data_IF_578789584811
#
_entry.id   IF_578789584811
#
_cell.length_a   1.000
_cell.length_b   1.000
_cell.length_c   1.000
_cell.angle_alpha   90.00
_cell.angle_beta   90.00
_cell.angle_gamma   90.00
#
_symmetry.space_group_name_H-M   'P 1'
#
loop_
_entity.id
_entity.type
_entity.pdbx_description
1 polymer ?
#
# COMPACT_ATOMS: atom_id res chain seq x y z
N UNK A 1 -25.40 -15.62 -3.64
CA UNK A 1 -24.42 -15.63 -4.72
C UNK A 1 -23.23 -15.37 -4.63
N UNK A 2 -21.90 -15.95 -4.62
CA UNK A 2 -20.96 -16.06 -4.39
C UNK A 2 -20.16 -14.93 -4.86
N UNK A 3 -19.47 -13.91 -4.19
CA UNK A 3 -18.60 -12.74 -5.08
C UNK A 3 -17.19 -13.64 -6.02
N UNK A 4 -17.69 -13.43 -7.10
CA UNK A 4 -17.04 -13.77 -8.04
C UNK A 4 -15.36 -13.73 -7.53
N UNK A 5 -15.19 -12.58 -7.00
CA UNK A 5 -13.79 -12.18 -6.45
C UNK A 5 -13.08 -12.85 -5.51
N UNK A 6 -14.32 -13.36 -4.26
CA UNK A 6 -13.26 -14.02 -3.47
C UNK A 6 -13.01 -15.87 -3.83
N UNK A 7 -13.92 -16.13 -5.07
CA UNK A 7 -13.60 -17.63 -5.54
C UNK A 7 -12.33 -17.22 -6.56
N UNK A 8 -11.79 -16.33 -7.15
CA UNK A 8 -10.99 -16.16 -8.19
C UNK A 8 -9.78 -16.08 -6.80
N UNK A 9 -9.49 -15.40 -5.71
CA UNK A 9 -8.53 -15.58 -4.60
C UNK A 9 -8.65 -16.58 -3.80
N UNK A 10 -10.06 -17.76 -3.87
CA UNK A 10 -9.36 -18.54 -3.06
C UNK A 10 -8.83 -19.44 -4.17
N UNK A 11 -9.13 -19.45 -5.66
CA UNK A 11 -8.33 -20.53 -6.66
C UNK A 11 -6.85 -20.31 -6.88
N UNK A 12 -6.96 -18.92 -6.71
CA UNK A 12 -5.13 -18.31 -6.83
C UNK A 12 -4.33 -19.18 -5.33
N UNK A 13 -5.28 -19.00 -4.34
CA UNK A 13 -4.37 -19.84 -2.94
C UNK A 13 -4.37 -21.37 -2.91
N UNK A 14 -4.79 -22.37 -3.52
CA UNK A 14 -5.22 -23.41 -4.09
C UNK A 14 -4.16 -23.52 -5.16
N UNK A 15 -4.20 -22.93 -6.25
CA UNK A 15 -2.70 -23.03 -7.25
C UNK A 15 -1.85 -22.75 -6.85
N UNK A 16 -1.01 -21.54 -5.86
CA UNK A 16 0.08 -21.59 -4.92
C UNK A 16 0.50 -22.85 -4.14
N UNK A 17 -0.68 -23.36 -3.52
CA UNK A 17 -0.41 -24.24 -2.75
C UNK A 17 -0.14 -25.66 -3.22
N UNK A 18 -0.30 -25.82 -4.56
CA UNK A 18 -0.42 -26.73 -5.41
C UNK A 18 1.32 -26.61 -5.82
N UNK A 19 1.52 -25.64 -6.11
CA UNK A 19 3.17 -25.25 -7.06
C UNK A 19 4.10 -25.69 -5.61
N UNK A 20 3.79 -25.23 -4.36
CA UNK A 20 4.65 -25.07 -3.24
C UNK A 20 5.04 -26.35 -3.15
N UNK A 21 3.84 -27.12 -2.63
CA UNK A 21 4.08 -28.83 -2.71
C UNK A 21 4.55 -29.22 -4.21
N UNK A 22 4.64 -29.01 -5.17
CA UNK A 22 5.35 -29.57 -6.17
C UNK A 22 6.95 -29.07 -5.93
N UNK A 23 7.51 -27.98 -5.48
CA UNK A 23 8.46 -27.55 -5.62
C UNK A 23 9.01 -27.97 -4.55
N UNK A 24 8.69 -28.71 -3.05
CA UNK A 24 9.24 -29.11 -2.24
C UNK A 24 8.33 -30.77 -2.03
N UNK A 25 8.87 -31.83 -3.17
CA UNK A 25 8.15 -33.32 -3.19
C UNK A 25 9.63 -33.88 -2.57
N UNK A 26 10.57 -33.27 -1.94
CA UNK A 26 11.93 -33.71 -1.51
C UNK A 26 12.13 -33.63 0.00
N UNK A 27 11.52 -32.13 -0.09
CA UNK A 27 11.13 -31.40 1.96
C UNK A 27 10.35 -31.39 2.81
N UNK A 28 10.11 -32.19 3.87
CA UNK A 28 8.83 -31.07 4.30
C UNK A 28 8.94 -29.81 4.29
N UNK A 29 7.62 -29.15 4.17
CA UNK A 29 7.54 -27.77 4.33
C UNK A 29 7.59 -27.34 5.16
N UNK A 30 8.48 -26.59 5.61
CA UNK A 30 8.82 -25.99 7.40
C UNK A 30 7.67 -24.57 7.23
N UNK A 31 7.09 -23.98 6.40
CA UNK A 31 6.02 -22.63 6.49
C UNK A 31 5.04 -23.46 5.36
N UNK A 32 3.90 -22.80 6.30
CA UNK A 32 2.60 -22.96 5.32
C UNK A 32 2.03 -21.94 4.82
N UNK A 33 1.98 -21.73 3.58
CA UNK A 33 1.75 -20.91 3.12
C UNK A 33 0.25 -20.06 3.68
N UNK A 34 0.07 -18.30 3.56
CA UNK A 34 -0.87 -17.98 4.54
C UNK A 34 -1.76 -17.68 3.11
N UNK A 35 -3.19 -17.00 3.35
CA UNK A 35 -4.30 -17.18 2.28
C UNK A 35 -4.01 -16.09 1.84
N UNK A 36 -4.04 -15.38 0.47
CA UNK A 36 -3.59 -14.27 -0.26
C UNK A 36 -4.56 -13.24 0.55
N UNK A 37 -6.11 -13.48 0.75
CA UNK A 37 -6.83 -12.05 1.25
C UNK A 37 -5.89 -11.88 2.96
N UNK A 38 -5.66 -12.63 3.29
CA UNK A 38 -4.50 -11.68 4.63
C UNK A 38 -3.21 -10.92 3.81
N UNK A 39 -2.99 -11.23 3.00
CA UNK A 39 -2.03 -10.71 2.37
C UNK A 39 -2.44 -9.21 1.52
N UNK A 40 -4.08 -8.94 1.12
CA UNK A 40 -4.15 -8.11 0.59
C UNK A 40 -5.48 -7.18 1.77
N UNK A 41 -5.41 -7.46 2.67
CA UNK A 41 -5.62 -7.15 4.05
C UNK A 41 -4.45 -6.09 4.50
N UNK A 42 -3.53 -6.14 4.25
CA UNK A 42 -2.43 -5.47 4.54
C UNK A 42 -1.95 -4.59 3.94
N UNK A 43 -2.87 -4.59 2.71
CA UNK A 43 -2.55 -3.85 1.72
C UNK A 43 -2.77 -2.52 2.65
N UNK A 44 -2.87 -1.78 3.06
CA UNK A 44 -3.44 -0.49 3.68
C UNK A 44 -4.67 -0.07 2.79
N UNK A 45 -5.67 0.19 4.22
CA UNK A 45 -6.65 0.90 4.04
C UNK A 45 -6.96 2.47 4.41
N UNK A 46 -6.23 2.85 2.66
CA UNK A 46 -5.98 4.11 2.72
C UNK A 46 -7.07 5.06 2.78
N UNK A 47 -7.41 5.95 3.20
CA UNK A 47 -8.67 6.61 3.44
C UNK A 47 -8.26 8.43 2.74
N UNK A 48 -8.70 8.43 1.94
CA UNK A 48 -8.98 10.10 1.20
C UNK A 48 -10.36 10.85 1.55
N UNK A 49 -9.66 11.77 2.01
CA UNK A 49 -10.34 13.09 2.47
C UNK A 49 -10.25 14.14 1.73
N UNK A 50 -11.59 14.57 0.60
CA UNK A 50 -11.61 15.90 -0.09
C UNK A 50 -12.41 15.66 -0.59
N UNK A 51 -13.16 17.00 -0.87
CA UNK A 51 -14.57 17.30 -1.84
C UNK A 51 -14.25 17.58 -3.07
N UNK A 52 -15.13 17.11 -3.75
CA UNK A 52 -15.67 16.76 -5.26
C UNK A 52 -14.69 16.36 -6.31
N UNK A 53 -15.26 15.09 -6.88
CA UNK A 53 -15.78 14.70 -8.46
C UNK A 53 -14.44 14.00 -8.89
N UNK A 54 -13.86 13.73 -7.98
CA UNK A 54 -12.30 13.05 -8.95
C UNK A 54 -11.87 11.59 -8.49
N UNK A 55 -11.47 10.68 -9.59
CA UNK A 55 -10.98 9.45 -9.20
C UNK A 55 -9.73 9.26 -7.34
N UNK A 56 -10.35 8.33 -7.39
CA UNK A 56 -9.83 7.97 -6.18
C UNK A 56 -8.28 7.55 -6.51
N UNK A 57 -7.06 8.52 -5.76
CA UNK A 57 -5.90 8.38 -5.89
C UNK A 57 -5.55 7.07 -6.25
N UNK A 58 -4.97 6.33 -6.89
CA UNK A 58 -4.40 5.38 -6.79
C UNK A 58 -2.64 4.84 -5.67
N UNK A 59 -2.38 4.48 -4.86
CA UNK A 59 -1.80 4.32 -3.76
C UNK A 59 -1.25 2.92 -3.48
N UNK A 60 0.07 3.13 -4.42
CA UNK A 60 0.55 1.76 -3.65
C UNK A 60 1.93 2.15 -2.23
N UNK A 61 1.98 1.18 -1.56
CA UNK A 61 2.93 1.16 -0.22
C UNK A 61 3.84 0.08 -0.48
N UNK A 62 4.85 0.16 -0.26
CA UNK A 62 5.41 -0.64 -0.59
C UNK A 62 6.63 -0.52 0.99
N UNK A 63 6.87 -1.40 2.17
CA UNK A 63 7.61 -1.21 2.91
C UNK A 63 8.64 -2.46 2.88
N UNK A 64 9.93 -2.15 3.33
CA UNK A 64 11.40 -2.50 3.43
C UNK A 64 12.15 -2.77 4.94
N UNK A 65 13.08 -3.14 5.46
CA UNK A 65 13.76 -3.63 6.83
C UNK A 65 14.39 -1.90 6.72
N UNK A 66 14.26 -1.00 5.68
CA UNK A 66 15.07 0.21 5.52
C UNK A 66 14.40 1.54 5.28
N UNK A 67 13.28 1.08 4.79
CA UNK A 67 12.08 2.28 4.19
C UNK A 67 11.21 1.68 4.03
N UNK A 68 9.77 2.79 4.15
CA UNK A 68 8.92 2.89 3.12
C UNK A 68 8.88 3.94 2.16
N UNK A 69 8.20 3.28 0.90
CA UNK A 69 8.08 4.08 -0.20
C UNK A 69 6.53 3.58 -0.55
N UNK A 70 5.81 4.89 -0.33
CA UNK A 70 4.63 5.59 -0.85
C UNK A 70 4.76 6.01 -2.20
N UNK A 71 3.73 5.54 -3.13
CA UNK A 71 3.64 5.77 -4.79
C UNK A 71 2.57 6.54 -5.26
N UNK A 72 1.89 7.18 -5.33
CA UNK A 72 0.90 7.62 -5.53
C UNK A 72 0.43 8.52 -7.19
N UNK A 73 -0.20 8.11 -7.42
CA UNK A 73 -0.57 8.42 -9.04
C UNK A 73 -2.16 9.56 -8.21
N UNK A 74 -1.90 11.02 -8.31
CA UNK A 74 -2.99 11.93 -8.27
C UNK A 74 -3.17 12.83 -9.21
N UNK A 75 -3.96 13.78 -9.59
CA UNK A 75 -4.07 14.53 -10.78
C UNK A 75 -2.61 15.88 -10.48
N UNK A 76 -3.04 16.25 -9.40
CA UNK A 76 -2.25 17.07 -8.32
C UNK A 76 -0.47 17.56 -8.79
N UNK A 77 -0.31 17.70 -9.72
CA UNK A 77 1.11 17.60 -10.39
C UNK A 77 1.40 19.07 -10.14
N UNK A 78 2.81 18.84 -9.78
CA UNK A 78 3.67 20.25 -8.76
C UNK A 78 2.85 20.89 -8.00
N UNK A 79 1.61 20.30 -7.12
CA UNK A 79 1.03 20.92 -6.08
C UNK A 79 2.06 20.67 -4.86
N UNK A 80 2.05 21.59 -3.54
CA UNK A 80 3.48 21.53 -2.36
C UNK A 80 2.31 20.24 -1.75
N UNK A 81 3.47 19.54 -1.34
CA UNK A 81 2.67 18.21 -0.05
C UNK A 81 3.25 18.27 0.84
N UNK A 82 2.56 18.42 1.56
CA UNK A 82 2.57 18.45 3.67
C UNK A 82 2.72 16.91 4.12
N UNK A 83 3.13 16.60 4.53
CA UNK A 83 3.24 15.43 5.95
C UNK A 83 3.24 15.61 6.88
N UNK A 84 2.25 15.67 7.82
CA UNK A 84 1.60 15.41 9.22
C UNK A 84 1.23 14.20 9.51
N UNK A 85 2.13 14.08 10.93
CA UNK A 85 1.95 12.69 11.57
C UNK A 85 0.87 12.82 12.72
N UNK A 86 0.26 11.62 12.80
CA UNK A 86 -0.79 11.88 13.43
C UNK A 86 -0.92 10.17 14.48
N UNK A 87 -1.83 10.55 15.41
CA UNK A 87 -1.94 9.25 16.49
C UNK A 87 -2.20 7.38 15.67
N UNK A 88 -2.68 7.94 14.21
CA UNK A 88 -3.23 6.98 13.50
C UNK A 88 -2.22 6.56 12.11
N UNK A 89 -1.23 7.51 12.32
CA UNK A 89 -0.16 6.75 11.06
C UNK A 89 0.38 8.38 10.47
N UNK A 90 0.25 8.86 9.18
CA UNK A 90 0.35 9.78 8.25
C UNK A 90 -0.90 10.56 7.74
N UNK A 91 -1.04 11.83 8.07
CA UNK A 91 -1.53 12.29 6.96
C UNK A 91 -0.97 13.02 5.53
N UNK A 92 -0.74 12.89 4.37
CA UNK A 92 -0.62 13.56 3.47
C UNK A 92 -1.40 14.78 2.66
N UNK A 93 -1.28 16.02 3.17
CA UNK A 93 -1.88 16.78 2.47
C UNK A 93 -1.46 17.51 1.11
N UNK A 94 -2.29 16.98 0.10
CA UNK A 94 -1.94 18.02 -1.22
C UNK A 94 -2.76 18.84 -1.24
N UNK A 95 -2.11 20.56 -0.98
CA UNK A 95 -1.80 22.07 -1.01
C UNK A 95 -3.24 21.84 -0.16
N UNK A 96 -4.04 23.13 -0.03
CA UNK A 96 -5.03 23.05 1.82
C UNK A 96 -6.31 22.38 1.52
N UNK A 97 -6.74 21.42 0.64
CA UNK A 97 -7.73 21.32 0.21
C UNK A 97 -7.74 19.47 0.23
N UNK A 98 -6.71 18.78 0.26
CA UNK A 98 -6.96 17.04 0.13
C UNK A 98 -6.03 16.29 1.43
N UNK A 99 -6.75 15.54 1.92
CA UNK A 99 -5.59 15.03 3.21
C UNK A 99 -6.16 13.34 3.08
N UNK A 100 -4.83 12.83 2.51
CA UNK A 100 -5.11 11.16 2.63
C UNK A 100 -4.46 10.75 3.74
N UNK A 101 -4.99 9.82 4.60
CA UNK A 101 -4.71 9.05 5.88
C UNK A 101 -4.08 7.71 5.51
N UNK A 102 -2.61 7.58 5.56
CA UNK A 102 -1.83 6.25 5.68
C UNK A 102 -1.61 5.73 6.87
N UNK A 103 -2.22 4.39 6.90
CA UNK A 103 -1.74 3.33 8.27
C UNK A 103 -0.56 3.20 8.01
N UNK A 104 0.23 3.85 8.32
CA UNK A 104 1.50 3.73 8.72
C UNK A 104 2.17 3.94 9.72
N UNK A 105 2.91 3.45 10.85
CA UNK A 105 3.42 3.46 12.37
C UNK A 105 4.35 5.14 11.64
N UNK A 106 4.12 5.62 12.90
CA UNK A 106 4.15 6.82 13.03
C UNK A 106 5.79 6.97 12.90
N UNK A 107 6.43 7.64 11.56
CA UNK A 107 7.43 7.43 11.31
C UNK A 107 8.31 8.69 11.42
N UNK A 108 9.78 8.29 11.54
CA UNK A 108 10.21 9.59 11.08
C UNK A 108 10.19 10.88 10.34
N UNK A 109 9.76 11.43 9.97
CA UNK A 109 9.62 12.54 9.35
C UNK A 109 10.66 13.14 8.97
N UNK A 110 11.43 13.54 9.46
CA UNK A 110 13.05 14.19 9.51
C UNK A 110 14.09 13.52 8.17
N UNK A 111 13.84 12.22 7.79
CA UNK A 111 14.18 11.32 6.58
C UNK A 111 13.54 11.36 5.41
N UNK A 112 12.72 12.01 5.29
CA UNK A 112 11.32 12.21 4.11
C UNK A 112 12.06 12.63 2.51
N UNK A 113 12.18 12.08 1.57
CA UNK A 113 11.98 12.46 0.22
C UNK A 113 10.87 12.21 -0.26
N UNK A 114 10.70 13.99 -0.86
CA UNK A 114 9.07 13.49 -1.62
C UNK A 114 9.75 14.05 -2.82
N UNK A 115 9.56 13.66 -4.22
CA UNK A 115 9.32 13.77 -5.72
C UNK A 115 8.67 13.33 -6.56
N UNK A 116 8.27 14.38 -7.09
CA UNK A 116 7.01 13.91 -8.21
C UNK A 116 7.98 13.40 -9.46
N UNK A 117 7.42 12.07 -10.01
CA UNK A 117 7.76 12.08 -11.19
C UNK A 117 7.11 12.19 -12.49
N UNK A 118 7.40 11.53 -13.77
CA UNK A 118 6.27 11.93 -14.97
C UNK A 118 4.66 11.34 -14.69
N UNK A 119 4.56 10.52 -13.71
CA UNK A 119 3.08 9.94 -13.27
C UNK A 119 2.75 10.35 -12.01
N UNK A 120 3.83 10.10 -10.85
CA UNK A 120 3.76 10.07 -10.04
C UNK A 120 4.08 11.04 -8.62
N UNK A 121 3.83 10.76 -7.54
CA UNK A 121 4.24 11.32 -7.00
C UNK A 121 5.04 10.21 -5.54
N UNK A 122 6.27 10.40 -5.18
CA UNK A 122 7.39 9.28 -4.61
C UNK A 122 7.42 10.04 -3.28
N UNK A 123 6.73 9.19 -2.31
CA UNK A 123 7.56 9.63 -0.63
C UNK A 123 8.12 8.54 -0.58
N UNK A 124 9.35 9.05 0.26
CA UNK A 124 10.22 7.65 0.80
C UNK A 124 10.54 8.10 2.18
N UNK A 125 10.43 7.24 3.21
CA UNK A 125 10.61 7.72 4.72
C UNK A 125 11.63 6.42 4.72
N UNK A 126 12.53 7.25 5.29
CA UNK A 126 13.99 5.96 6.10
C UNK A 126 13.70 5.83 7.40
N UNK A 127 13.80 4.23 7.52
CA UNK A 127 14.00 3.77 9.15
C UNK A 127 14.77 4.13 9.71
#
# INVERSE_FOLDING_TARGET
MGNSFEEALSNIDVFCSVLVRKMMEDKEPQVEPEPIEKMLRKKCAVKVYGNYGWEEPLIDIFEDEKQLKILMRCPFKGQEIELRPNDDGVDVWVSKSQKIKLPIDPLNLNKTTIRWNSQFLEITVRK
#
